data_IF_609169365978
#
_entry.id   IF_609169365978
#
_cell.length_a   1.000
_cell.length_b   1.000
_cell.length_c   1.000
_cell.angle_alpha   90.00
_cell.angle_beta   90.00
_cell.angle_gamma   90.00
#
_symmetry.space_group_name_H-M   'P 1'
#
loop_
_entity.id
_entity.type
_entity.pdbx_description
1 polymer ?
#
# COMPACT_ATOMS: atom_id res chain seq x y z
N UNK A 1 -62.16 76.44 -22.04
CA UNK A 1 -61.22 76.01 -20.87
C UNK A 1 -61.35 75.27 -20.57
N UNK A 2 -60.57 74.17 -20.85
CA UNK A 2 -60.16 73.14 -20.17
C UNK A 2 -58.96 72.60 -19.86
N UNK A 3 -59.29 72.13 -18.54
CA UNK A 3 -57.92 71.63 -17.25
C UNK A 3 -57.73 70.06 -18.07
N UNK A 4 -56.21 70.10 -17.89
CA UNK A 4 -55.78 68.61 -18.16
C UNK A 4 -54.62 68.38 -16.89
N UNK A 5 -54.76 67.15 -16.04
CA UNK A 5 -54.32 66.91 -14.98
C UNK A 5 -52.65 66.18 -15.22
N UNK A 6 -51.84 66.87 -14.40
CA UNK A 6 -50.48 66.21 -14.30
C UNK A 6 -50.33 64.96 -13.64
N UNK A 7 -49.25 64.26 -14.30
CA UNK A 7 -48.92 62.92 -14.03
C UNK A 7 -47.98 63.29 -13.24
N UNK A 8 -47.60 62.44 -12.12
CA UNK A 8 -46.74 62.85 -11.27
C UNK A 8 -45.86 61.23 -11.52
N UNK A 9 -44.59 61.44 -12.08
CA UNK A 9 -43.60 60.51 -12.24
C UNK A 9 -42.46 60.17 -10.54
N UNK A 10 -43.20 58.89 -9.98
CA UNK A 10 -42.22 58.64 -8.63
C UNK A 10 -41.19 57.86 -9.26
N UNK A 11 -39.98 58.60 -9.18
CA UNK A 11 -38.55 57.98 -9.58
C UNK A 11 -38.06 57.03 -8.59
N UNK A 12 -38.18 55.86 -8.86
CA UNK A 12 -37.73 54.98 -7.80
C UNK A 12 -36.12 54.79 -7.73
N UNK A 13 -35.20 55.35 -7.08
CA UNK A 13 -33.76 55.37 -6.85
C UNK A 13 -33.15 53.79 -6.53
N UNK A 14 -32.63 53.13 -6.87
CA UNK A 14 -32.24 51.89 -7.01
C UNK A 14 -31.11 52.00 -5.91
N UNK A 15 -30.55 51.61 -4.89
CA UNK A 15 -29.72 51.63 -3.88
C UNK A 15 -28.24 50.70 -4.46
N UNK A 16 -27.31 51.14 -4.49
CA UNK A 16 -26.23 50.22 -4.91
C UNK A 16 -26.09 48.85 -4.53
N UNK A 17 -25.72 47.53 -4.51
CA UNK A 17 -25.61 46.39 -4.25
C UNK A 17 -23.86 46.43 -3.92
N UNK A 18 -23.95 46.42 -2.61
CA UNK A 18 -22.91 46.02 -1.69
C UNK A 18 -22.94 44.67 -1.50
N UNK A 19 -21.22 44.33 -2.83
CA UNK A 19 -20.86 43.33 -3.06
C UNK A 19 -20.18 42.81 -1.66
N UNK A 20 -21.37 42.06 -0.87
CA UNK A 20 -20.67 40.93 0.63
C UNK A 20 -19.58 40.15 0.11
N UNK A 21 -18.29 40.05 0.58
CA UNK A 21 -17.03 39.46 0.05
C UNK A 21 -17.75 37.76 1.05
N UNK A 22 -17.65 36.85 0.69
CA UNK A 22 -17.77 35.44 1.24
C UNK A 22 -17.04 35.65 2.28
N UNK A 23 -16.77 34.68 3.52
CA UNK A 23 -15.19 34.25 4.17
C UNK A 23 -14.77 33.16 3.49
N UNK A 24 -14.11 33.35 3.87
CA UNK A 24 -12.44 32.27 3.52
C UNK A 24 -13.26 30.60 3.97
N UNK A 25 -13.19 29.81 3.33
CA UNK A 25 -13.70 28.86 3.37
C UNK A 25 -13.01 28.71 4.60
N UNK A 26 -14.13 27.96 5.88
CA UNK A 26 -13.72 27.18 6.88
C UNK A 26 -13.21 25.72 6.44
N UNK A 27 -11.85 25.42 6.72
CA UNK A 27 -11.10 24.40 6.18
C UNK A 27 -12.06 22.96 7.47
N UNK A 28 -12.84 22.50 6.80
CA UNK A 28 -13.96 21.74 7.44
C UNK A 28 -13.15 21.03 7.98
N UNK A 29 -12.62 20.42 9.49
CA UNK A 29 -11.65 19.40 9.90
C UNK A 29 -12.74 18.32 9.19
N UNK A 30 -12.42 17.20 8.95
CA UNK A 30 -12.46 16.11 7.79
C UNK A 30 -13.24 14.97 9.49
N UNK A 31 -13.77 14.69 9.67
CA UNK A 31 -14.48 13.78 10.57
C UNK A 31 -13.16 12.31 11.00
N UNK A 32 -12.99 11.69 11.87
CA UNK A 32 -11.66 10.99 11.71
C UNK A 32 -11.98 9.97 11.32
N UNK A 33 -11.49 8.85 10.61
CA UNK A 33 -11.91 7.72 9.13
C UNK A 33 -12.72 8.11 8.40
N UNK A 34 -13.37 9.51 7.79
CA UNK A 34 -13.35 10.06 6.75
C UNK A 34 -12.99 10.18 5.58
N UNK A 35 -12.92 9.65 4.63
CA UNK A 35 -12.56 9.32 2.98
C UNK A 35 -11.76 10.91 2.71
N UNK A 36 -10.68 10.86 2.83
CA UNK A 36 -10.22 12.46 2.22
C UNK A 36 -10.48 13.01 1.04
N UNK A 37 -10.61 14.19 0.23
CA UNK A 37 -11.06 13.96 -0.80
C UNK A 37 -9.56 14.50 -1.93
N UNK A 38 -9.92 13.67 -3.13
CA UNK A 38 -8.74 13.71 -3.70
C UNK A 38 -7.57 15.24 -3.85
N UNK A 39 -8.44 16.07 -4.47
CA UNK A 39 -7.72 17.87 -4.28
C UNK A 39 -7.11 17.59 -2.49
N UNK A 40 -7.62 17.12 -1.39
CA UNK A 40 -7.36 17.60 -0.37
C UNK A 40 -6.18 16.31 0.35
N UNK A 41 -5.86 15.76 -0.65
CA UNK A 41 -4.84 14.56 -0.35
C UNK A 41 -3.31 15.23 -1.12
N UNK A 42 -4.26 15.62 -2.18
CA UNK A 42 -2.99 16.28 -3.05
C UNK A 42 -2.51 17.62 -2.30
N UNK A 43 -3.27 18.98 -2.04
CA UNK A 43 -2.92 19.78 -1.43
C UNK A 43 -2.80 19.86 0.17
N UNK A 44 -2.39 18.89 0.59
CA UNK A 44 -2.39 18.33 2.08
C UNK A 44 -0.92 18.41 2.19
N UNK A 45 -0.27 19.48 3.45
CA UNK A 45 1.18 20.11 4.12
C UNK A 45 1.14 19.85 5.00
N UNK A 46 2.60 19.45 5.88
CA UNK A 46 2.72 19.37 6.51
C UNK A 46 3.34 20.97 7.65
N UNK A 47 2.38 20.99 8.64
CA UNK A 47 1.91 22.25 8.70
C UNK A 47 3.19 22.47 10.63
N UNK A 48 3.26 21.15 11.06
CA UNK A 48 3.90 21.01 12.32
C UNK A 48 3.34 20.13 12.75
N UNK A 49 3.59 19.37 14.00
CA UNK A 49 2.99 18.72 15.20
C UNK A 49 3.50 17.08 14.83
N UNK A 50 2.47 16.14 15.58
CA UNK A 50 1.89 14.68 15.16
C UNK A 50 1.37 14.86 14.12
N UNK A 51 1.18 13.48 13.28
CA UNK A 51 -0.13 12.97 12.48
C UNK A 51 -1.43 13.25 13.04
N UNK A 52 -2.57 13.16 12.55
CA UNK A 52 -3.88 13.06 12.76
C UNK A 52 -3.77 12.29 13.06
N UNK A 53 -5.04 11.94 14.31
CA UNK A 53 -5.15 10.36 14.57
C UNK A 53 -6.27 9.56 13.79
N UNK A 54 -6.65 9.27 13.39
CA UNK A 54 -7.59 8.61 12.67
C UNK A 54 -7.20 8.64 10.66
N UNK A 55 -8.20 8.49 10.02
CA UNK A 55 -7.36 8.69 8.28
C UNK A 55 -7.46 9.78 8.15
N UNK A 56 -6.26 10.71 7.92
CA UNK A 56 -6.12 11.72 7.11
C UNK A 56 -5.32 11.67 5.91
N UNK A 57 -6.01 13.53 5.24
CA UNK A 57 -5.16 13.66 4.14
C UNK A 57 -3.58 13.59 3.80
N UNK A 58 -3.19 13.87 4.93
CA UNK A 58 -1.66 14.60 4.73
C UNK A 58 -1.10 12.83 5.28
N UNK A 59 -2.00 11.93 6.04
CA UNK A 59 -1.03 10.99 6.34
C UNK A 59 -1.52 10.06 4.38
N UNK A 60 -2.32 10.02 4.04
CA UNK A 60 -2.14 9.17 2.75
C UNK A 60 -1.05 10.00 1.75
N UNK A 61 -0.79 11.36 2.14
CA UNK A 61 0.05 11.99 0.77
C UNK A 61 1.79 11.95 1.39
N UNK A 62 2.04 11.38 2.76
CA UNK A 62 2.87 11.01 2.88
C UNK A 62 3.01 9.16 3.39
N UNK A 63 2.53 8.50 2.90
CA UNK A 63 2.78 7.04 2.74
C UNK A 63 2.82 6.95 0.77
N UNK A 64 2.07 7.99 -0.02
CA UNK A 64 2.23 7.50 -1.62
C UNK A 64 3.95 7.99 -1.26
N UNK A 65 4.03 9.32 -0.63
CA UNK A 65 5.67 10.19 -0.77
C UNK A 65 6.73 8.63 0.08
N UNK A 66 6.34 7.97 0.76
CA UNK A 66 7.28 7.13 1.20
C UNK A 66 7.48 6.00 0.32
N UNK A 67 6.41 5.38 -0.58
CA UNK A 67 6.59 4.66 -1.40
C UNK A 67 7.39 4.97 -2.63
N UNK A 68 7.04 6.35 -3.24
CA UNK A 68 7.83 6.67 -4.30
C UNK A 68 8.97 7.05 -4.18
N UNK A 69 9.66 7.00 -3.04
CA UNK A 69 10.96 7.49 -2.55
C UNK A 69 11.45 5.67 -2.47
N UNK A 70 10.61 4.62 -2.40
CA UNK A 70 11.35 3.12 -2.24
C UNK A 70 11.44 2.91 -0.63
N UNK A 71 10.66 3.73 0.16
CA UNK A 71 10.53 3.27 1.18
C UNK A 71 9.11 2.39 1.55
N UNK A 72 8.30 1.30 0.87
CA UNK A 72 7.05 0.95 1.13
C UNK A 72 6.40 1.16 2.34
N UNK A 73 5.66 1.65 3.00
CA UNK A 73 4.53 1.89 4.08
C UNK A 73 3.70 0.84 4.40
N UNK A 74 4.01 -0.29 3.05
CA UNK A 74 3.00 -1.26 3.17
C UNK A 74 1.34 -0.78 2.37
N UNK A 75 0.29 -1.19 3.10
CA UNK A 75 -0.63 -0.67 2.41
C UNK A 75 -0.94 0.85 2.54
N UNK A 76 -1.51 1.63 1.40
CA UNK A 76 -1.89 3.00 1.44
C UNK A 76 -3.28 3.34 2.11
N UNK A 77 -3.71 3.63 3.00
CA UNK A 77 -5.06 3.67 4.17
C UNK A 77 -5.34 4.93 4.65
N UNK A 78 -4.00 5.74 4.68
CA UNK A 78 -4.29 7.07 5.36
C UNK A 78 -4.04 7.37 6.70
N UNK A 79 -3.95 5.93 7.24
CA UNK A 79 -3.84 5.81 9.06
C UNK A 79 -1.92 6.06 9.08
N UNK A 80 -2.02 6.71 10.51
CA UNK A 80 -0.66 7.45 11.07
C UNK A 80 -0.52 6.12 11.97
N UNK A 81 -0.83 4.89 11.66
CA UNK A 81 0.03 3.59 12.47
C UNK A 81 1.02 2.90 12.18
N UNK A 82 1.61 1.82 12.69
CA UNK A 82 2.54 1.18 13.20
C UNK A 82 3.36 0.98 12.16
N UNK A 83 2.93 0.85 10.20
CA UNK A 83 3.72 0.39 9.49
C UNK A 83 4.19 1.99 8.70
N UNK A 84 3.13 3.02 8.73
CA UNK A 84 3.98 4.34 8.93
C UNK A 84 4.82 4.79 9.33
N UNK A 85 4.72 4.50 10.67
CA UNK A 85 5.83 4.78 12.21
C UNK A 85 7.02 4.47 11.71
N UNK A 86 7.12 3.16 10.95
CA UNK A 86 8.24 2.38 10.82
C UNK A 86 9.22 2.35 9.11
N UNK A 87 7.91 2.97 8.51
CA UNK A 87 8.80 3.50 7.27
C UNK A 87 9.13 4.89 7.79
N UNK A 88 8.52 5.68 8.11
CA UNK A 88 9.29 7.01 8.48
C UNK A 88 10.67 6.82 9.40
N UNK A 89 10.62 5.78 10.28
CA UNK A 89 11.77 4.71 10.72
C UNK A 89 12.74 5.03 9.35
N UNK A 90 12.49 3.93 8.95
CA UNK A 90 13.19 3.71 7.97
C UNK A 90 13.83 4.68 6.54
N UNK A 91 13.04 5.62 6.55
CA UNK A 91 13.35 6.69 5.40
C UNK A 91 14.31 7.79 6.62
N UNK A 92 13.84 7.97 7.50
CA UNK A 92 15.28 8.45 8.20
C UNK A 92 16.38 7.95 8.09
N UNK A 93 16.39 6.69 8.47
CA UNK A 93 17.86 5.87 8.54
C UNK A 93 18.31 6.20 7.59
N UNK A 94 17.25 6.35 6.08
CA UNK A 94 18.31 5.75 4.92
C UNK A 94 19.08 7.39 4.56
N UNK A 95 18.32 8.75 5.23
CA UNK A 95 18.38 10.01 4.70
C UNK A 95 19.79 10.89 5.48
N UNK A 96 19.77 9.64 6.50
CA UNK A 96 20.69 10.21 7.92
C UNK A 96 20.35 11.08 8.49
N UNK A 97 18.73 11.16 9.03
CA UNK A 97 18.12 11.62 10.08
C UNK A 97 17.94 10.91 11.43
N UNK A 98 17.40 12.10 12.59
CA UNK A 98 17.19 11.25 13.98
C UNK A 98 16.37 10.04 13.43
N UNK A 99 16.52 9.00 13.57
CA UNK A 99 15.91 7.69 14.07
C UNK A 99 14.74 7.52 14.64
N UNK A 100 13.41 8.66 14.93
CA UNK A 100 12.27 8.27 15.40
C UNK A 100 10.94 8.10 15.52
N UNK A 101 10.73 7.82 14.15
CA UNK A 101 10.03 7.47 13.45
C UNK A 101 8.65 8.27 13.63
N UNK A 102 8.61 9.80 13.77
CA UNK A 102 7.84 10.76 13.78
C UNK A 102 7.96 11.50 12.71
N UNK A 103 6.78 11.79 11.98
CA UNK A 103 6.79 13.21 11.42
C UNK A 103 6.91 14.46 11.37
N UNK A 104 8.39 14.85 11.04
CA UNK A 104 8.29 16.03 10.87
C UNK A 104 9.24 16.95 9.69
N UNK A 105 9.95 17.82 10.01
CA UNK A 105 9.74 19.12 9.17
C UNK A 105 11.06 18.36 7.92
N UNK A 106 11.90 17.89 9.21
CA UNK A 106 12.57 17.03 8.19
C UNK A 106 12.22 16.24 6.82
N UNK A 107 11.59 15.32 7.32
CA UNK A 107 11.11 14.40 7.15
C UNK A 107 10.45 14.97 5.80
N UNK A 108 9.47 15.58 6.40
CA UNK A 108 8.90 16.46 4.77
C UNK A 108 9.57 17.05 3.57
N UNK A 109 10.64 17.37 4.84
CA UNK A 109 11.36 18.26 3.34
C UNK A 109 12.44 17.53 2.29
N UNK A 110 12.41 16.42 2.95
CA UNK A 110 13.30 15.04 2.49
C UNK A 110 12.69 14.50 1.38
N UNK A 111 11.53 14.27 1.74
CA UNK A 111 10.37 13.62 0.54
C UNK A 111 10.13 14.75 -0.44
N UNK A 112 10.25 15.79 -0.38
CA UNK A 112 10.17 16.72 -1.24
C UNK A 112 8.31 17.21 -1.25
N UNK A 113 7.66 17.21 0.16
CA UNK A 113 6.36 16.79 0.32
C UNK A 113 5.70 18.22 -0.55
N UNK A 114 5.69 19.14 0.13
CA UNK A 114 5.70 20.64 -0.42
C UNK A 114 5.71 21.24 -1.55
N UNK A 115 6.55 20.02 -3.02
CA UNK A 115 6.84 20.72 -4.35
C UNK A 115 6.45 19.36 -5.06
N UNK A 116 6.22 18.38 -4.12
CA UNK A 116 5.34 17.15 -5.18
C UNK A 116 4.13 17.48 -5.53
N UNK A 117 4.20 16.54 -6.94
CA UNK A 117 2.78 17.46 -7.52
C UNK A 117 1.53 16.03 -7.33
N UNK A 118 0.39 16.43 -7.43
CA UNK A 118 -0.35 15.12 -7.45
C UNK A 118 0.42 13.78 -7.00
N UNK A 119 -0.46 13.42 -6.03
CA UNK A 119 -0.29 12.00 -5.68
C UNK A 119 -1.12 10.91 -5.90
N UNK A 120 -2.78 12.09 -5.98
CA UNK A 120 -3.47 11.10 -7.08
C UNK A 120 -3.75 11.33 -8.44
N UNK A 121 -4.25 10.12 -9.06
CA UNK A 121 -4.24 10.05 -10.44
C UNK A 121 -5.95 9.73 -10.79
N UNK A 122 -6.51 9.96 -12.10
CA UNK A 122 -7.65 9.49 -13.32
C UNK A 122 -6.98 8.23 -13.50
N UNK A 123 -7.76 7.11 -12.99
CA UNK A 123 -7.31 5.50 -13.97
C UNK A 123 -8.28 5.67 -14.31
N UNK A 124 -8.76 4.88 -16.30
CA UNK A 124 -9.47 3.93 -16.90
C UNK A 124 -9.07 3.17 -16.59
N UNK A 125 -9.83 2.24 -16.00
CA UNK A 125 -10.04 0.70 -15.88
C UNK A 125 -10.31 -0.29 -17.27
N UNK A 126 -8.82 -0.85 -17.37
CA UNK A 126 -8.74 -1.83 -18.34
C UNK A 126 -9.21 -3.14 -18.45
N UNK A 127 -9.05 -3.87 -19.61
CA UNK A 127 -9.72 -5.54 -18.98
C UNK A 127 -8.33 -6.20 -18.84
N UNK A 128 -7.14 -5.72 -18.77
CA UNK A 128 -5.81 -6.45 -18.10
C UNK A 128 -5.81 -6.03 -16.60
N UNK A 129 -6.50 -4.88 -15.73
CA UNK A 129 -6.63 -4.76 -14.51
C UNK A 129 -7.86 -5.98 -13.87
N UNK A 130 -8.75 -6.22 -14.70
CA UNK A 130 -9.28 -7.09 -14.20
C UNK A 130 -9.21 -8.50 -14.96
N UNK A 131 -8.08 -8.57 -15.75
CA UNK A 131 -8.09 -9.98 -15.96
C UNK A 131 -8.05 -11.39 -14.91
N UNK A 132 -7.44 -10.82 -14.55
CA UNK A 132 -7.44 -12.03 -13.00
C UNK A 132 -8.21 -12.15 -11.81
N UNK A 133 -9.12 -11.40 -12.19
CA UNK A 133 -11.08 -11.18 -11.19
C UNK A 133 -11.86 -13.00 -12.05
N UNK A 134 -11.33 -13.39 -10.63
CA UNK A 134 -11.94 -14.86 -10.45
C UNK A 134 -13.20 -15.41 -9.82
N UNK A 135 -13.68 -14.18 -9.07
CA UNK A 135 -14.47 -14.34 -7.90
C UNK A 135 -14.74 -14.99 -7.03
N UNK A 136 -15.05 -15.01 -6.23
CA UNK A 136 -15.32 -15.82 -4.63
C UNK A 136 -14.16 -17.14 -4.81
N UNK A 137 -13.97 -16.93 -3.83
CA UNK A 137 -12.31 -18.33 -3.73
C UNK A 137 -12.93 -19.45 -2.49
N UNK A 138 -12.62 -20.46 -2.48
CA UNK A 138 -13.44 -21.47 -1.44
C UNK A 138 -11.75 -21.40 -0.28
N UNK A 139 -12.17 -21.49 1.28
CA UNK A 139 -11.49 -21.79 1.79
C UNK A 139 -10.67 -22.83 2.16
N UNK A 140 -10.94 -24.41 1.21
CA UNK A 140 -10.95 -25.48 1.19
C UNK A 140 -10.15 -25.75 0.64
N UNK A 141 -8.74 -26.29 0.87
CA UNK A 141 -7.65 -26.02 0.03
C UNK A 141 -7.63 -27.40 -1.05
N UNK A 142 -8.71 -28.40 -1.07
CA UNK A 142 -8.59 -29.15 -1.84
C UNK A 142 -9.97 -28.29 -2.59
N UNK A 143 -10.84 -28.20 -2.70
CA UNK A 143 -10.85 -27.21 -3.33
C UNK A 143 -10.72 -26.02 -4.14
N UNK A 144 -9.75 -25.46 -3.58
CA UNK A 144 -8.32 -24.87 -4.39
C UNK A 144 -8.11 -25.15 -5.01
N UNK A 145 -7.34 -26.39 -5.22
CA UNK A 145 -6.66 -27.36 -5.89
C UNK A 145 -7.15 -27.79 -7.30
N UNK A 146 -8.72 -27.62 -7.36
CA UNK A 146 -9.68 -27.58 -8.25
C UNK A 146 -9.39 -26.45 -9.24
N UNK A 147 -9.13 -25.22 -8.97
CA UNK A 147 -8.97 -23.94 -9.22
C UNK A 147 -8.35 -23.94 -10.67
N UNK A 148 -8.52 -23.55 -11.56
CA UNK A 148 -7.48 -23.24 -12.40
C UNK A 148 -6.24 -22.00 -12.22
N UNK A 149 -6.98 -20.82 -11.18
CA UNK A 149 -5.52 -20.20 -10.63
C UNK A 149 -6.35 -19.33 -9.81
N UNK A 150 -5.82 -19.08 -8.47
CA UNK A 150 -6.42 -18.83 -7.33
C UNK A 150 -5.67 -16.87 -7.17
N UNK A 151 -7.11 -16.43 -8.23
CA UNK A 151 -7.13 -14.67 -8.82
C UNK A 151 -7.77 -14.13 -7.51
N UNK A 152 -7.70 -13.26 -7.68
CA UNK A 152 -8.54 -12.00 -7.46
C UNK A 152 -10.35 -12.72 -6.82
N UNK A 153 -10.57 -12.10 -5.62
CA UNK A 153 -12.48 -12.43 -5.98
C UNK A 153 -12.78 -10.89 -6.38
N UNK A 154 -12.10 -9.67 -6.44
CA UNK A 154 -12.90 -8.77 -7.10
C UNK A 154 -12.05 -7.93 -7.55
N UNK A 155 -12.69 -7.07 -8.70
CA UNK A 155 -12.11 -6.40 -9.08
C UNK A 155 -11.51 -4.69 -8.88
N UNK A 156 -11.94 -4.39 -7.07
CA UNK A 156 -11.82 -3.37 -6.47
C UNK A 156 -10.08 -4.14 -5.88
N UNK A 157 -10.39 -5.03 -5.60
CA UNK A 157 -8.61 -5.86 -4.61
C UNK A 157 -7.96 -6.15 -5.92
N UNK A 158 -8.37 -6.36 -6.87
CA UNK A 158 -7.18 -6.38 -8.10
C UNK A 158 -6.40 -4.49 -8.69
N UNK A 159 -7.27 -3.20 -8.28
CA UNK A 159 -6.64 -2.39 -8.82
C UNK A 159 -6.33 -1.81 -7.18
N UNK A 160 -6.27 -2.38 -6.02
CA UNK A 160 -6.41 -2.04 -4.56
C UNK A 160 -4.50 -2.56 -4.71
N UNK A 161 -4.29 -3.68 -5.07
CA UNK A 161 -3.15 -4.19 -4.99
C UNK A 161 -2.17 -3.41 -6.08
N UNK A 162 -2.67 -3.19 -7.71
CA UNK A 162 -2.45 -2.74 -8.13
C UNK A 162 -1.46 -1.79 -8.16
N UNK A 163 -2.49 -0.82 -7.35
CA UNK A 163 -2.14 0.76 -6.80
C UNK A 163 -1.52 0.82 -5.19
N UNK A 164 -1.12 -0.26 -4.90
CA UNK A 164 -0.82 -0.24 -3.12
C UNK A 164 -1.44 0.33 -2.53
N UNK A 165 -2.62 0.26 -2.67
CA UNK A 165 -3.82 0.89 -1.53
C UNK A 165 -4.94 -0.14 -0.58
N UNK A 166 -5.10 0.32 0.48
CA UNK A 166 -6.58 -0.47 1.05
C UNK A 166 -7.93 -0.96 0.19
N UNK A 167 -8.07 -1.50 0.49
CA UNK A 167 -9.37 -2.19 -0.88
C UNK A 167 -10.68 -0.58 -0.45
N UNK A 168 -10.48 -1.12 1.30
CA UNK A 168 -11.68 -0.05 1.58
C UNK A 168 -11.56 1.20 1.27
N UNK A 169 -10.39 1.80 1.28
CA UNK A 169 -9.60 3.11 1.09
C UNK A 169 -10.28 3.55 -0.56
N UNK A 170 -9.47 2.28 -1.09
CA UNK A 170 -9.81 2.57 -2.43
C UNK A 170 -11.62 2.77 -3.24
N UNK A 171 -12.14 2.08 -2.56
CA UNK A 171 -13.75 1.87 -2.91
C UNK A 171 -14.67 3.49 -1.89
N UNK A 172 -13.87 3.87 -0.82
CA UNK A 172 -14.15 4.69 -0.49
C UNK A 172 -13.79 6.20 -0.74
N UNK A 173 -12.29 6.41 -1.83
CA UNK A 173 -12.22 7.01 -2.75
C UNK A 173 -13.36 7.41 -4.05
N UNK A 174 -14.30 6.24 -4.49
CA UNK A 174 -14.64 5.64 -5.01
C UNK A 174 -15.90 5.85 -4.71
N UNK A 175 -16.46 7.07 -4.41
CA UNK A 175 -18.29 5.74 -3.66
C UNK A 175 -18.75 5.91 -5.19
N UNK A 176 -19.73 4.75 -4.97
CA UNK A 176 -20.72 4.46 -6.04
C UNK A 176 -19.69 4.07 -7.23
N UNK A 177 -18.62 3.72 -7.47
CA UNK A 177 -18.08 2.74 -8.58
C UNK A 177 -18.35 1.81 -8.50
N UNK A 178 -18.23 1.33 -9.96
CA UNK A 178 -18.72 -0.42 -10.05
C UNK A 178 -17.60 -1.45 -10.39
N UNK A 179 -16.25 -0.64 -10.60
CA UNK A 179 -15.20 -0.85 -10.51
C UNK A 179 -15.10 -2.13 -12.17
N UNK A 180 -15.38 -1.55 -13.13
CA UNK A 180 -15.74 -2.16 -14.50
C UNK A 180 -15.08 -1.65 -15.63
N UNK A 181 -14.42 -2.52 -16.68
CA UNK A 181 -13.68 -2.08 -17.51
C UNK A 181 -13.79 -0.73 -18.54
N UNK A 182 -13.19 0.05 -18.92
CA UNK A 182 -14.09 1.42 -19.61
C UNK A 182 -14.59 2.70 -18.20
N UNK A 183 -14.65 2.42 -17.25
CA UNK A 183 -15.01 2.80 -16.15
C UNK A 183 -13.86 3.88 -15.30
N UNK A 184 -13.81 4.96 -15.18
CA UNK A 184 -13.30 6.28 -14.84
C UNK A 184 -13.06 6.21 -12.94
N UNK A 185 -12.08 5.97 -12.03
CA UNK A 185 -11.86 5.83 -11.35
C UNK A 185 -10.70 6.98 -10.63
N UNK A 186 -10.94 7.16 -9.32
CA UNK A 186 -9.26 7.94 -8.78
C UNK A 186 -8.75 6.89 -8.01
N UNK A 187 -7.29 7.03 -8.28
CA UNK A 187 -6.20 5.84 -7.42
C UNK A 187 -4.79 6.73 -6.93
N UNK A 188 -4.48 6.26 -5.83
CA UNK A 188 -2.89 6.72 -5.77
C UNK A 188 -2.44 6.72 -6.88
N UNK A 189 -1.09 7.11 -6.58
CA UNK A 189 0.24 6.90 -7.82
C UNK A 189 1.27 6.76 -6.96
N UNK A 190 1.82 5.33 -6.73
CA UNK A 190 3.21 5.13 -5.61
C UNK A 190 4.09 5.35 -6.10
N UNK A 191 4.09 5.53 -7.69
CA UNK A 191 5.01 5.62 -8.81
C UNK A 191 5.56 4.20 -9.48
N UNK A 192 6.84 4.44 -10.12
CA UNK A 192 7.36 3.24 -10.73
C UNK A 192 7.90 2.28 -9.53
N UNK A 193 7.69 0.49 -10.07
CA UNK A 193 8.59 0.40 -9.20
C UNK A 193 10.47 0.28 -8.91
N UNK A 194 11.09 0.53 -7.72
CA UNK A 194 12.45 1.00 -7.87
C UNK A 194 13.25 -0.78 -8.13
N UNK A 195 14.50 -0.46 -9.12
CA UNK A 195 15.01 -0.90 -9.95
C UNK A 195 16.41 -0.82 -9.52
N UNK A 196 17.32 -2.49 -9.76
CA UNK A 196 18.35 -2.24 -9.22
C UNK A 196 19.11 -3.97 -8.99
N UNK A 197 20.71 -3.99 -8.79
CA UNK A 197 20.56 -5.61 -8.18
C UNK A 197 20.97 -5.54 -6.70
N UNK A 198 20.44 -6.05 -5.72
CA UNK A 198 20.52 -6.20 -4.94
C UNK A 198 21.29 -7.49 -4.75
N UNK A 199 22.54 -7.40 -3.84
CA UNK A 199 23.53 -8.26 -3.02
C UNK A 199 23.81 -8.48 -1.79
N UNK A 200 22.69 -7.87 -1.29
CA UNK A 200 22.01 -8.13 0.61
C UNK A 200 20.83 -7.63 0.63
N UNK A 201 19.72 -8.41 1.23
CA UNK A 201 18.77 -8.22 2.27
C UNK A 201 18.94 -8.14 3.49
N UNK A 202 19.07 -7.08 3.85
CA UNK A 202 18.32 -7.42 5.81
C UNK A 202 17.01 -7.71 5.88
N UNK A 203 16.75 -8.69 7.13
CA UNK A 203 15.31 -8.49 7.25
C UNK A 203 15.66 -7.75 8.84
N UNK A 204 15.13 -7.44 9.54
CA UNK A 204 15.49 -6.43 10.74
C UNK A 204 13.61 -7.24 11.18
N UNK A 205 14.53 -7.71 12.35
CA UNK A 205 12.98 -8.32 13.13
C UNK A 205 12.17 -7.53 14.33
N UNK A 206 13.34 -6.80 14.56
CA UNK A 206 12.19 -5.92 15.89
C UNK A 206 11.47 -5.31 15.29
N UNK A 207 12.54 -4.25 14.13
CA UNK A 207 11.36 -3.12 12.95
C UNK A 207 10.57 -3.46 12.40
N UNK A 208 10.08 -4.80 12.01
CA UNK A 208 9.59 -5.83 11.03
C UNK A 208 9.89 -5.24 9.56
N UNK A 209 10.75 -4.89 9.40
CA UNK A 209 11.15 -4.36 7.88
C UNK A 209 12.12 -5.11 7.15
N UNK A 210 12.43 -5.01 5.42
CA UNK A 210 13.57 -5.68 5.19
C UNK A 210 13.87 -4.78 3.74
N UNK A 211 15.24 -4.84 4.17
CA UNK A 211 16.13 -3.39 3.32
C UNK A 211 16.62 -4.49 2.42
N UNK A 212 16.60 -3.98 1.27
CA UNK A 212 17.38 -4.76 -0.14
C UNK A 212 18.41 -3.28 -0.29
N UNK A 213 19.74 -3.86 -0.76
CA UNK A 213 20.87 -2.79 -0.81
C UNK A 213 21.69 -3.36 -2.19
N UNK A 214 21.85 -2.34 -2.23
CA UNK A 214 23.24 -2.37 -3.79
C UNK A 214 24.65 -2.60 -3.45
N UNK A 215 25.17 -2.99 -4.35
CA UNK A 215 26.62 -3.38 -4.21
C UNK A 215 27.60 -2.27 -3.90
N UNK A 216 27.14 -0.99 -3.70
CA UNK A 216 27.71 -0.29 -3.58
C UNK A 216 27.38 0.47 -1.85
N UNK A 217 26.72 -0.50 -1.18
CA UNK A 217 26.25 -0.58 0.37
C UNK A 217 24.69 0.47 0.63
N UNK A 218 24.19 0.88 -0.80
CA UNK A 218 23.06 2.24 -1.07
C UNK A 218 21.75 1.56 -0.54
N UNK A 219 21.14 1.93 -0.04
CA UNK A 219 19.62 1.28 0.24
C UNK A 219 19.05 1.56 -0.93
N UNK A 220 18.91 0.29 -2.01
CA UNK A 220 17.50 0.25 -3.22
C UNK A 220 16.48 0.21 -2.89
N UNK A 221 15.74 -0.49 -1.82
CA UNK A 221 14.77 -0.23 -0.81
C UNK A 221 14.20 -0.75 -0.19
N UNK A 222 13.07 -0.91 0.50
CA UNK A 222 12.95 -0.96 2.14
C UNK A 222 11.11 -1.38 2.05
N UNK A 223 10.90 -2.54 3.09
CA UNK A 223 9.75 -2.94 2.98
C UNK A 223 9.20 -3.41 3.92
N UNK A 224 7.98 -3.20 4.47
CA UNK A 224 7.29 -3.82 5.65
C UNK A 224 7.22 -5.65 5.65
N UNK A 225 7.73 -6.44 7.02
CA UNK A 225 7.30 -7.62 6.75
C UNK A 225 6.86 -8.05 7.86
N UNK A 226 6.07 -8.92 7.48
CA UNK A 226 5.72 -10.24 8.86
C UNK A 226 6.67 -11.20 8.77
N UNK A 227 6.99 -11.12 10.85
CA UNK A 227 7.99 -12.46 10.51
C UNK A 227 7.45 -13.51 11.35
N UNK A 228 7.95 -14.15 11.14
CA UNK A 228 7.47 -15.73 12.37
C UNK A 228 7.04 -15.32 13.89
N UNK A 229 6.76 -16.05 14.40
CA UNK A 229 5.65 -16.20 15.66
C UNK A 229 7.33 -16.94 16.79
N UNK A 230 6.92 -16.35 18.00
CA UNK A 230 7.74 -17.15 18.33
C UNK A 230 7.87 -18.21 19.13
N UNK A 231 6.95 -19.23 18.38
CA UNK A 231 6.52 -20.67 18.73
C UNK A 231 7.51 -21.08 16.92
N UNK A 232 7.05 -19.84 15.81
CA UNK A 232 7.63 -20.47 14.43
C UNK A 232 8.50 -19.46 13.98
N UNK A 233 9.79 -19.02 14.94
CA UNK A 233 10.42 -17.95 14.45
C UNK A 233 11.18 -18.22 13.20
N UNK A 234 10.78 -16.66 12.73
CA UNK A 234 12.01 -16.63 11.80
C UNK A 234 13.53 -17.15 11.63
N UNK A 235 14.45 -17.00 10.59
CA UNK A 235 15.81 -17.47 11.02
C UNK A 235 16.41 -16.80 11.39
N UNK A 236 17.73 -16.63 11.54
CA UNK A 236 18.92 -16.03 11.97
C UNK A 236 20.39 -16.29 11.36
N UNK A 237 20.96 -15.38 11.70
CA UNK A 237 22.16 -15.41 11.13
C UNK A 237 22.03 -15.41 9.47
N UNK A 238 23.13 -15.48 8.92
CA UNK A 238 22.93 -15.26 7.26
C UNK A 238 22.65 -16.55 6.34
N UNK A 239 21.87 -16.43 5.42
CA UNK A 239 21.47 -16.73 4.69
C UNK A 239 21.71 -16.76 2.92
N UNK A 240 20.67 -17.90 2.07
CA UNK A 240 21.07 -16.86 0.62
C UNK A 240 19.97 -17.20 -0.02
N UNK A 241 19.70 -16.43 -1.16
CA UNK A 241 18.46 -16.85 -1.74
C UNK A 241 19.07 -18.05 -2.79
N UNK A 242 18.09 -19.27 -3.02
CA UNK A 242 18.54 -20.47 -3.66
C UNK A 242 18.01 -20.57 -4.84
N UNK A 243 16.72 -19.87 -5.11
CA UNK A 243 15.67 -20.09 -6.23
C UNK A 243 14.45 -18.97 -5.95
N UNK A 244 13.88 -18.33 -7.40
CA UNK A 244 13.16 -17.30 -7.11
C UNK A 244 12.19 -18.23 -7.90
N UNK A 245 10.77 -17.91 -7.97
CA UNK A 245 9.48 -18.51 -8.57
C UNK A 245 8.20 -17.09 -8.62
N UNK A 246 8.06 -16.85 -9.53
CA UNK A 246 7.11 -15.46 -10.22
C UNK A 246 5.70 -16.45 -10.38
N UNK A 247 4.77 -15.95 -9.65
CA UNK A 247 3.36 -17.09 -9.95
C UNK A 247 3.72 -18.22 -9.64
N UNK A 248 3.79 -18.57 -8.03
CA UNK A 248 4.19 -19.85 -7.94
C UNK A 248 3.01 -21.04 -7.64
N UNK A 249 3.12 -22.25 -8.46
CA UNK A 249 2.30 -23.31 -7.43
C UNK A 249 2.79 -23.54 -6.27
N UNK A 250 1.69 -23.81 -5.35
CA UNK A 250 2.18 -24.13 -4.00
C UNK A 250 1.79 -25.52 -3.51
N UNK A 251 3.09 -26.29 -3.27
CA UNK A 251 2.98 -27.73 -2.67
C UNK A 251 2.57 -27.76 -0.81
N UNK A 252 1.46 -28.40 -1.06
CA UNK A 252 0.79 -28.33 0.20
C UNK A 252 1.36 -29.70 0.80
N UNK A 253 1.91 -29.65 1.98
CA UNK A 253 2.15 -31.11 2.83
C UNK A 253 1.48 -31.15 4.23
N UNK A 254 0.52 -31.61 4.12
CA UNK A 254 0.06 -31.70 5.83
C UNK A 254 1.22 -32.24 6.65
N UNK A 255 2.21 -33.11 6.19
CA UNK A 255 3.50 -33.48 7.36
C UNK A 255 4.21 -32.87 7.62
N UNK A 256 4.47 -32.10 6.94
CA UNK A 256 5.83 -30.65 6.88
C UNK A 256 5.18 -29.56 7.16
N UNK A 257 4.18 -28.94 6.77
CA UNK A 257 3.91 -27.40 7.05
C UNK A 257 2.77 -27.47 8.11
N UNK A 258 1.05 -27.70 7.86
CA UNK A 258 0.33 -28.07 9.17
C UNK A 258 -0.58 -28.43 8.25
N UNK A 259 -1.61 -28.97 9.32
CA UNK A 259 -3.18 -29.49 8.69
C UNK A 259 -4.41 -28.64 8.66
N UNK A 260 -4.46 -28.06 7.37
CA UNK A 260 -5.50 -27.49 7.19
C UNK A 260 -7.03 -28.27 6.74
N UNK A 261 -8.37 -27.67 8.18
CA UNK A 261 -9.26 -28.37 7.88
C UNK A 261 -8.97 -29.88 8.07
N UNK A 262 -9.79 -30.73 7.55
CA UNK A 262 -9.75 -32.40 7.49
C UNK A 262 -8.42 -32.66 6.55
N UNK A 263 -7.65 -31.94 5.37
CA UNK A 263 -6.78 -32.16 4.78
C UNK A 263 -5.58 -32.71 4.88
N UNK A 264 -5.46 -33.91 4.64
CA UNK A 264 -4.33 -34.98 5.39
C UNK A 264 -3.33 -35.53 4.12
N UNK A 265 -4.04 -35.22 2.68
CA UNK A 265 -2.91 -35.34 1.51
C UNK A 265 -2.40 -34.33 1.22
N UNK A 266 -1.13 -34.88 0.20
CA UNK A 266 -0.34 -33.71 -0.42
C UNK A 266 -1.57 -32.98 -1.54
N UNK A 267 -1.55 -31.50 -1.79
CA UNK A 267 -2.17 -30.69 -2.64
C UNK A 267 -1.12 -30.07 -3.39
N UNK A 268 -1.08 -30.09 -4.91
CA UNK A 268 -0.45 -28.62 -5.32
C UNK A 268 -1.73 -27.60 -6.17
N UNK A 269 -1.57 -26.35 -5.04
CA UNK A 269 -2.28 -25.85 -5.33
C UNK A 269 -1.75 -24.84 -6.84
N UNK A 270 -2.86 -24.33 -7.37
CA UNK A 270 -2.46 -23.39 -8.86
C UNK A 270 -1.73 -22.03 -8.52
N UNK A 271 -1.35 -21.67 -9.30
CA UNK A 271 -0.65 -19.97 -9.08
C UNK A 271 -1.95 -18.79 -8.62
N UNK A 272 -1.44 -17.88 -8.09
CA UNK A 272 -1.88 -16.81 -7.92
C UNK A 272 -1.91 -15.65 -7.39
N UNK A 273 -2.39 -13.79 -7.03
CA UNK A 273 -1.84 -13.01 -5.43
C UNK A 273 -3.08 -13.75 -4.64
N UNK A 274 -4.15 -14.68 -4.52
CA UNK A 274 -4.87 -14.88 -3.67
C UNK A 274 -4.00 -16.18 -3.13
N UNK A 275 -3.15 -17.00 -3.76
CA UNK A 275 -2.34 -18.74 -3.23
C UNK A 275 -1.99 -17.92 -1.48
N UNK A 276 -1.40 -19.02 -0.93
CA UNK A 276 -0.77 -19.13 0.24
C UNK A 276 0.06 -18.46 0.35
N UNK A 277 1.22 -18.65 -0.88
CA UNK A 277 2.89 -17.46 -0.66
C UNK A 277 2.16 -16.31 -1.83
N UNK A 278 1.00 -16.01 -1.69
CA UNK A 278 0.94 -14.92 -2.70
C UNK A 278 1.34 -15.09 -4.71
N UNK A 279 1.86 -13.78 -4.75
CA UNK A 279 2.16 -14.23 -6.15
C UNK A 279 3.83 -14.41 -6.49
N UNK A 280 4.66 -14.45 -5.62
CA UNK A 280 6.06 -14.73 -5.33
C UNK A 280 6.34 -15.43 -4.25
N UNK A 281 7.57 -16.38 -4.94
CA UNK A 281 8.23 -16.69 -3.50
C UNK A 281 9.99 -17.19 -3.64
N UNK A 282 10.40 -16.65 -2.53
CA UNK A 282 12.41 -15.96 -2.93
C UNK A 282 12.42 -17.53 -1.89
N UNK A 283 13.23 -18.41 -2.37
CA UNK A 283 13.75 -19.49 -1.52
C UNK A 283 14.98 -19.55 -1.21
N UNK A 284 15.35 -19.70 0.24
CA UNK A 284 16.16 -19.43 0.82
C UNK A 284 16.85 -20.91 1.04
N UNK A 285 18.38 -20.81 1.36
CA UNK A 285 19.15 -21.85 1.84
C UNK A 285 19.17 -22.68 3.00
N UNK A 286 18.54 -21.79 3.80
CA UNK A 286 17.64 -22.78 5.08
C UNK A 286 16.37 -23.41 4.88
N UNK A 287 16.01 -24.77 4.93
CA UNK A 287 15.16 -25.30 4.00
C UNK A 287 13.49 -25.64 4.94
N UNK A 288 12.84 -25.20 3.91
CA UNK A 288 11.78 -24.45 3.97
C UNK A 288 11.18 -23.40 4.52
N UNK A 289 12.08 -22.35 4.09
CA UNK A 289 11.96 -20.92 4.36
C UNK A 289 12.30 -20.17 3.38
N UNK A 290 11.11 -19.45 2.97
CA UNK A 290 10.85 -18.15 1.61
C UNK A 290 10.71 -16.57 2.70
N UNK A 291 10.73 -16.24 1.25
CA UNK A 291 10.22 -14.36 1.58
C UNK A 291 9.17 -14.54 0.81
N UNK A 292 8.09 -14.27 0.98
CA UNK A 292 7.01 -14.34 -0.11
C UNK A 292 6.09 -13.57 -0.13
N UNK A 293 4.99 -13.39 -1.39
CA UNK A 293 3.72 -12.27 -1.12
C UNK A 293 2.80 -12.52 0.03
N UNK A 294 1.59 -11.67 -0.10
CA UNK A 294 0.19 -12.64 0.89
C UNK A 294 -1.31 -12.05 0.30
N UNK A 295 -1.90 -13.06 0.49
CA UNK A 295 -3.30 -12.93 0.21
C UNK A 295 -3.89 -11.66 0.91
N UNK A 296 -3.25 -11.34 1.70
CA UNK A 296 -4.02 -10.37 2.93
C UNK A 296 -2.78 -9.52 2.76
N UNK A 297 -3.01 -8.32 2.53
CA UNK A 297 -1.76 -7.05 2.90
C UNK A 297 -1.57 -6.54 3.89
N UNK A 298 -3.17 -6.29 4.48
CA UNK A 298 -3.55 -5.49 5.64
C UNK A 298 -2.92 -5.95 7.31
N UNK A 299 -3.03 -7.58 6.72
CA UNK A 299 -2.75 -8.14 7.93
C UNK A 299 -1.24 -8.30 8.33
N UNK A 300 -0.37 -7.44 7.42
CA UNK A 300 1.26 -7.89 7.80
C UNK A 300 1.68 -7.48 9.15
N UNK A 301 0.92 -6.49 9.92
CA UNK A 301 1.32 -6.01 11.73
C UNK A 301 0.63 -6.48 12.50
N UNK A 302 -0.18 -7.46 12.17
CA UNK A 302 -0.94 -8.57 12.89
C UNK A 302 -0.97 -9.69 13.17
N UNK A 303 -1.13 -10.57 12.18
CA UNK A 303 -0.45 -11.81 11.84
C UNK A 303 0.62 -12.68 12.02
N UNK A 304 1.01 -13.31 12.98
CA UNK A 304 2.45 -13.91 13.17
C UNK A 304 2.54 -15.29 12.00
N UNK A 305 3.81 -15.01 11.26
CA UNK A 305 3.90 -16.19 10.48
C UNK A 305 4.29 -17.84 11.01
N UNK A 306 4.01 -18.37 10.45
CA UNK A 306 4.70 -20.22 10.41
C UNK A 306 5.93 -20.33 10.19
N UNK A 307 7.34 -18.87 10.32
CA UNK A 307 8.01 -18.94 9.61
C UNK A 307 9.06 -18.07 9.26
N UNK A 308 8.23 -18.30 7.53
CA UNK A 308 8.75 -17.09 6.38
C UNK A 308 8.48 -15.95 6.63
N UNK A 309 9.00 -14.60 6.03
CA UNK A 309 9.14 -13.76 5.47
C UNK A 309 7.70 -13.05 5.30
N UNK A 310 6.69 -12.36 5.12
CA UNK A 310 5.55 -11.94 4.31
C UNK A 310 5.67 -10.44 3.96
N UNK A 311 5.19 -10.29 2.79
CA UNK A 311 5.94 -9.25 2.19
C UNK A 311 3.84 -8.90 1.80
N UNK A 312 3.80 -7.24 0.95
CA UNK A 312 2.83 -7.43 0.15
C UNK A 312 3.25 -7.99 -1.13
N UNK A 313 2.04 -8.54 -1.91
CA UNK A 313 2.16 -8.95 -3.23
C UNK A 313 3.15 -8.14 -4.14
N UNK A 314 2.74 -6.88 -3.83
CA UNK A 314 3.77 -5.55 -5.01
C UNK A 314 5.18 -5.46 -4.27
N UNK A 315 5.44 -5.69 -3.16
CA UNK A 315 6.82 -5.51 -2.25
C UNK A 315 7.25 -6.88 -2.57
N UNK A 316 6.61 -8.14 -2.49
CA UNK A 316 7.78 -9.04 -2.79
C UNK A 316 8.28 -9.64 -4.56
N UNK A 317 7.60 -8.80 -4.99
CA UNK A 317 7.54 -9.14 -6.60
C UNK A 317 8.41 -7.54 -7.17
N UNK A 318 8.51 -6.76 -6.24
CA UNK A 318 9.85 -5.85 -6.73
C UNK A 318 10.86 -6.25 -6.17
N UNK A 319 11.11 -6.86 -5.09
CA UNK A 319 12.07 -7.22 -4.62
C UNK A 319 12.82 -8.74 -5.36
N UNK A 320 11.81 -9.29 -6.08
CA UNK A 320 11.90 -10.65 -6.64
C UNK A 320 12.79 -10.35 -8.04
N UNK A 321 12.61 -9.06 -8.48
CA UNK A 321 13.16 -8.65 -10.05
C UNK A 321 14.85 -7.98 -9.20
N UNK A 322 14.82 -7.47 -7.66
CA UNK A 322 16.40 -7.04 -7.58
C UNK A 322 17.30 -8.23 -7.14
N UNK A 323 16.65 -9.59 -6.72
CA UNK A 323 17.76 -10.54 -5.96
C UNK A 323 17.64 -11.40 -6.89
N UNK A 324 18.98 -12.48 -6.99
CA UNK A 324 19.27 -13.50 -7.61
C UNK A 324 19.48 -14.57 -6.76
N UNK A 325 19.83 -15.79 -7.26
CA UNK A 325 20.55 -17.17 -6.36
C UNK A 325 21.85 -16.37 -6.60
N UNK A 326 22.13 -16.45 -4.86
CA UNK A 326 23.25 -15.85 -4.58
C UNK A 326 23.53 -14.96 -3.85
N UNK A 327 22.33 -14.00 -3.69
CA UNK A 327 21.90 -12.42 -3.25
C UNK A 327 22.04 -13.30 -1.43
N UNK A 328 23.06 -12.72 -0.84
CA UNK A 328 22.13 -12.70 0.67
C UNK A 328 21.30 -12.03 1.38
N UNK A 329 21.07 -12.71 2.14
CA UNK A 329 19.99 -12.57 3.14
C UNK A 329 20.44 -12.79 4.81
N UNK A 330 20.50 -11.39 5.32
CA UNK A 330 20.55 -11.37 6.83
C UNK A 330 19.19 -11.33 7.97
N UNK A 331 19.19 -12.13 9.05
CA UNK A 331 18.50 -11.67 9.76
C UNK A 331 18.45 -11.40 10.73
N UNK A 332 18.40 -9.65 11.17
CA UNK A 332 19.11 -9.06 12.07
C UNK A 332 17.75 -9.09 13.25
N UNK A 333 18.97 -9.40 14.74
CA UNK A 333 17.87 -9.14 15.97
C UNK A 333 16.91 -7.96 15.92
#
# INVERSE_FOLDING_TARGET
>A
MTVRPALAILALAAAPAQLVAAPPASIARTPPDAIPAPAQIDSADYTGGALPEGRSAITVRLQVLLDRAGVSPGVIDGYAGEMSRTAIAAFELREGLPVDGAMDGAVWSRLNGAAAGAVTASHIISQEDVADVGGALPDDYTALADRQRIGYERASEALAERFHMDEAFLEGLNPGARFVPGERITVVDPGGRRAGAAVRVVVDKQRRRATAYGSDGLVLADYPVTIGSSQTPSPSGIVEVTAIAIEPNYSYKPDENFTQGDNDEFLLLPPGPNGPVGSVWIDLSKPTYGLHGTSDPDSLFEAASHGCVRFTNWDAQELAHMVKPGTVVEFAR
#
